data_IF_641734488039
#
_entry.id   IF_641734488039
#
_cell.length_a   1.000
_cell.length_b   1.000
_cell.length_c   1.000
_cell.angle_alpha   90.00
_cell.angle_beta   90.00
_cell.angle_gamma   90.00
#
_symmetry.space_group_name_H-M   'P 1'
#
loop_
_entity.id
_entity.type
_entity.pdbx_description
1 polymer ?
#
# COMPACT_ATOMS: atom_id res chain seq x y z
N UNK A 1 42.61 -33.50 6.21
CA UNK A 1 41.77 -34.60 5.55
C UNK A 1 40.63 -33.54 4.34
N UNK A 2 41.36 -33.63 3.38
CA UNK A 2 41.50 -34.07 2.13
C UNK A 2 40.14 -34.72 1.52
N UNK A 3 39.53 -33.52 0.39
CA UNK A 3 39.66 -33.99 -0.69
C UNK A 3 38.77 -33.16 -2.28
N UNK A 4 39.35 -31.80 -2.40
CA UNK A 4 40.48 -32.09 -4.19
C UNK A 4 39.40 -32.91 -5.12
N UNK A 5 39.01 -32.69 -6.14
CA UNK A 5 38.77 -33.05 -7.41
C UNK A 5 38.15 -31.72 -8.41
N UNK A 6 38.43 -30.84 -9.35
CA UNK A 6 39.48 -31.41 -10.15
C UNK A 6 38.18 -31.92 -11.35
N UNK A 7 38.34 -31.09 -12.97
CA UNK A 7 38.33 -31.58 -14.07
C UNK A 7 36.83 -30.71 -14.83
N UNK A 8 36.80 -30.47 -16.12
CA UNK A 8 37.93 -30.80 -16.96
C UNK A 8 37.40 -29.02 -17.87
N UNK A 9 38.11 -28.77 -18.97
CA UNK A 9 38.23 -27.98 -19.94
C UNK A 9 37.64 -29.20 -21.18
N UNK A 10 36.70 -28.54 -22.17
CA UNK A 10 37.00 -28.84 -23.32
C UNK A 10 36.70 -27.85 -24.41
N UNK A 11 37.81 -27.42 -24.95
CA UNK A 11 37.79 -26.34 -26.09
C UNK A 11 37.58 -27.59 -27.53
N UNK A 12 36.71 -26.60 -28.17
CA UNK A 12 37.17 -27.53 -29.92
C UNK A 12 37.39 -26.88 -30.62
N UNK A 13 37.51 -25.89 -31.35
CA UNK A 13 37.94 -25.64 -32.88
C UNK A 13 37.00 -26.56 -34.33
N UNK A 14 37.41 -25.98 -35.12
CA UNK A 14 37.54 -26.36 -36.66
C UNK A 14 36.37 -26.00 -37.75
N UNK A 15 36.57 -24.98 -38.59
CA UNK A 15 37.43 -24.99 -39.88
C UNK A 15 36.74 -24.99 -40.98
N UNK A 16 36.76 -23.19 -41.29
CA UNK A 16 36.81 -23.06 -42.87
C UNK A 16 35.73 -24.02 -43.81
N UNK A 17 34.80 -22.93 -44.69
CA UNK A 17 35.05 -23.06 -46.40
C UNK A 17 34.77 -21.82 -46.99
N UNK A 18 35.60 -21.64 -47.72
CA UNK A 18 35.68 -20.80 -48.75
C UNK A 18 34.53 -20.87 -49.93
N UNK A 19 34.18 -20.12 -50.27
CA UNK A 19 33.84 -19.95 -52.11
C UNK A 19 32.38 -19.87 -52.65
N UNK A 20 32.29 -18.56 -53.64
CA UNK A 20 30.71 -18.64 -53.71
C UNK A 20 30.54 -16.69 -54.44
N UNK A 21 30.96 -16.06 -55.48
CA UNK A 21 31.13 -15.25 -55.68
C UNK A 21 29.56 -15.21 -57.03
N UNK A 22 28.78 -14.36 -56.61
CA UNK A 22 27.38 -14.03 -57.53
C UNK A 22 27.24 -12.52 -57.28
N UNK A 23 27.52 -12.39 -58.10
CA UNK A 23 27.06 -10.79 -58.55
C UNK A 23 25.73 -10.37 -58.93
N UNK A 24 24.60 -10.37 -57.66
CA UNK A 24 23.35 -9.98 -59.17
C UNK A 24 23.02 -8.21 -58.19
N UNK A 25 23.11 -7.68 -59.00
CA UNK A 25 22.71 -6.18 -58.89
C UNK A 25 20.87 -6.50 -58.81
N UNK A 26 20.73 -6.21 -57.82
CA UNK A 26 19.31 -5.56 -57.82
C UNK A 26 18.70 -4.13 -56.81
N UNK A 27 18.65 -3.76 -57.99
CA UNK A 27 17.74 -1.75 -57.43
C UNK A 27 17.50 -1.92 -56.45
N UNK A 28 17.98 -0.70 -55.52
CA UNK A 28 17.50 -0.58 -54.35
C UNK A 28 16.46 0.30 -54.28
N UNK A 29 15.45 -0.17 -53.63
CA UNK A 29 14.08 0.39 -53.26
C UNK A 29 14.52 0.55 -51.65
N UNK A 30 14.99 2.20 -51.66
CA UNK A 30 15.39 2.76 -50.27
C UNK A 30 13.72 2.84 -49.85
N UNK A 31 13.09 1.86 -48.89
CA UNK A 31 12.23 2.16 -48.03
C UNK A 31 12.72 3.10 -47.17
N UNK A 32 12.57 4.47 -46.68
CA UNK A 32 12.64 5.38 -45.97
C UNK A 32 12.00 4.60 -44.67
N UNK A 33 12.49 4.00 -43.50
CA UNK A 33 11.49 3.41 -42.56
C UNK A 33 11.47 5.14 -41.52
N UNK A 34 10.28 5.31 -41.87
CA UNK A 34 9.68 6.20 -40.81
C UNK A 34 10.01 5.71 -39.23
N UNK A 35 10.73 7.06 -38.35
CA UNK A 35 10.67 6.23 -37.07
C UNK A 35 9.62 6.01 -36.92
N UNK A 36 9.35 5.07 -36.33
CA UNK A 36 8.15 4.56 -35.15
C UNK A 36 8.26 5.49 -33.71
N UNK A 37 8.01 6.75 -33.92
CA UNK A 37 7.51 7.44 -32.70
C UNK A 37 7.01 6.23 -31.94
N UNK A 38 7.44 5.61 -30.62
CA UNK A 38 7.29 4.96 -29.65
C UNK A 38 6.04 5.96 -28.99
N UNK A 39 5.07 5.43 -29.66
CA UNK A 39 3.80 6.05 -28.30
C UNK A 39 4.29 5.51 -26.66
N UNK A 40 5.17 6.31 -26.05
CA UNK A 40 5.36 5.69 -24.30
C UNK A 40 3.63 5.27 -24.29
N UNK A 41 3.69 4.55 -24.12
CA UNK A 41 2.56 3.84 -23.54
C UNK A 41 2.39 4.66 -22.10
N UNK A 42 1.34 5.42 -21.96
CA UNK A 42 1.44 5.57 -20.30
C UNK A 42 1.63 4.87 -19.50
N UNK A 43 2.80 4.38 -18.46
CA UNK A 43 3.65 3.93 -18.10
C UNK A 43 2.38 3.20 -17.06
N UNK A 44 2.11 2.27 -17.17
CA UNK A 44 1.67 1.26 -15.99
C UNK A 44 2.59 1.71 -15.42
N UNK A 45 2.51 2.18 -13.87
CA UNK A 45 2.92 2.30 -13.18
C UNK A 45 3.11 1.35 -12.47
N UNK A 46 4.18 0.15 -12.92
CA UNK A 46 4.36 -1.01 -11.79
C UNK A 46 4.76 -1.08 -10.54
N UNK A 47 3.97 -0.75 -9.95
CA UNK A 47 3.92 -1.39 -8.53
C UNK A 47 4.74 -2.39 -8.22
N UNK A 48 6.30 -2.18 -8.17
CA UNK A 48 6.85 -3.06 -7.31
C UNK A 48 7.10 -2.94 -6.25
N UNK A 49 6.06 -3.90 -5.67
CA UNK A 49 6.39 -4.75 -4.36
C UNK A 49 7.72 -4.83 -4.24
N UNK A 50 8.41 -4.50 -3.82
CA UNK A 50 9.62 -5.29 -2.84
C UNK A 50 9.51 -5.96 -1.70
N UNK A 51 9.26 -7.05 -1.70
CA UNK A 51 8.84 -7.70 -0.55
C UNK A 51 10.13 -7.25 0.80
N UNK A 52 10.34 -6.44 1.19
CA UNK A 52 10.61 -5.84 2.15
C UNK A 52 10.00 -6.50 3.12
N UNK A 53 10.74 -7.09 3.67
CA UNK A 53 10.68 -7.91 5.09
C UNK A 53 10.18 -7.37 6.75
N UNK A 54 10.41 -5.95 6.54
CA UNK A 54 10.07 -4.73 7.32
C UNK A 54 9.25 -3.69 6.87
N UNK A 55 8.47 -4.20 5.45
CA UNK A 55 6.83 -3.27 4.97
C UNK A 55 5.74 -4.67 5.06
N UNK A 56 5.24 -4.31 5.83
CA UNK A 56 3.54 -4.75 6.05
C UNK A 56 2.81 -4.35 5.64
N UNK A 57 1.84 -4.32 4.40
CA UNK A 57 0.64 -3.63 4.12
C UNK A 57 -0.68 -4.40 4.54
N UNK A 58 -0.96 -3.43 5.39
CA UNK A 58 -2.34 -3.63 6.19
C UNK A 58 -3.67 -3.79 5.36
N UNK A 59 -5.12 -3.73 5.95
CA UNK A 59 -6.30 -3.73 4.29
C UNK A 59 -6.82 -2.34 5.20
N UNK A 60 -7.25 -1.36 4.41
CA UNK A 60 -8.29 -0.49 4.91
C UNK A 60 -9.45 -0.17 3.88
N UNK A 61 -10.27 0.33 4.04
CA UNK A 61 -11.42 0.82 3.22
C UNK A 61 -11.49 2.47 3.75
N UNK A 62 -11.58 3.09 2.63
CA UNK A 62 -12.12 4.73 2.58
C UNK A 62 -13.23 4.90 1.69
N UNK A 63 -13.65 5.50 2.27
CA UNK A 63 -15.46 6.14 1.61
C UNK A 63 -15.10 7.04 0.36
N UNK A 64 -14.09 8.02 0.51
CA UNK A 64 -13.77 9.01 -0.67
C UNK A 64 -12.64 9.71 -0.56
N UNK A 65 -11.98 9.91 -1.67
CA UNK A 65 -10.43 9.74 -1.39
C UNK A 65 -10.28 11.57 -2.05
N UNK A 66 -11.15 12.04 -3.04
CA UNK A 66 -11.28 13.53 -3.17
C UNK A 66 -10.69 14.37 -1.79
N UNK A 67 -9.91 15.21 -1.48
CA UNK A 67 -9.37 16.75 -0.86
C UNK A 67 -10.70 17.30 -0.59
N UNK A 68 -10.78 17.70 1.64
CA UNK A 68 -11.57 18.49 1.27
C UNK A 68 -13.26 17.84 1.68
N UNK A 69 -13.21 16.75 1.21
CA UNK A 69 -14.38 15.88 1.11
C UNK A 69 -14.12 15.13 2.77
N UNK A 70 -15.36 15.30 3.37
CA UNK A 70 -15.88 14.06 4.38
C UNK A 70 -16.02 12.51 3.71
N UNK A 71 -14.57 12.14 4.84
CA UNK A 71 -14.25 9.98 4.67
C UNK A 71 -14.70 9.35 5.84
N UNK A 72 -15.33 8.65 5.37
CA UNK A 72 -15.18 7.37 6.39
C UNK A 72 -13.63 6.20 6.14
N UNK A 73 -12.86 6.42 7.32
CA UNK A 73 -11.88 5.39 7.27
C UNK A 73 -11.74 4.31 7.90
N UNK A 74 -12.11 3.04 7.23
CA UNK A 74 -11.34 1.77 8.05
C UNK A 74 -10.18 1.39 7.85
N UNK A 75 -9.71 1.69 9.41
CA UNK A 75 -8.20 1.06 9.24
C UNK A 75 -7.90 -0.39 9.62
N UNK A 76 -8.20 -1.84 9.53
CA UNK A 76 -8.18 -2.48 10.10
C UNK A 76 -7.24 -3.77 9.79
N UNK A 77 -6.71 -4.05 11.13
CA UNK A 77 -5.97 -5.48 11.73
C UNK A 77 -6.87 -6.39 11.72
N UNK A 78 -6.47 -7.76 10.52
CA UNK A 78 -6.67 -8.87 10.85
C UNK A 78 -6.24 -9.58 11.23
N UNK A 79 -6.90 -10.99 11.74
CA UNK A 79 -5.91 -11.93 12.51
C UNK A 79 -4.68 -11.97 11.95
N UNK A 80 -4.74 -12.31 10.93
CA UNK A 80 -3.38 -12.29 10.01
C UNK A 80 -1.85 -11.44 10.87
N UNK A 81 -2.77 -10.29 10.48
CA UNK A 81 -1.83 -9.11 10.69
C UNK A 81 -1.03 -9.52 12.06
N UNK A 82 -1.70 -9.57 13.27
CA UNK A 82 -1.05 -9.75 14.43
C UNK A 82 -1.09 -11.44 15.34
N UNK A 83 0.04 -11.24 15.85
CA UNK A 83 0.48 -13.17 16.58
C UNK A 83 -0.43 -12.73 18.30
N UNK A 84 -0.24 -11.29 18.56
CA UNK A 84 -0.72 -11.28 19.92
C UNK A 84 -1.90 -10.87 20.71
N UNK A 85 -2.44 -10.86 21.50
CA UNK A 85 -3.42 -9.83 21.46
C UNK A 85 -2.71 -8.57 22.36
N UNK A 86 -3.60 -7.24 21.91
CA UNK A 86 -3.65 -5.67 22.29
C UNK A 86 -3.87 -5.59 23.65
N UNK A 87 -2.65 -4.77 24.45
CA UNK A 87 -3.46 -4.18 25.25
C UNK A 87 -3.16 -2.45 25.13
N UNK A 88 -2.47 -1.97 24.01
CA UNK A 88 -2.09 -0.48 23.37
C UNK A 88 -2.16 -1.09 21.76
N UNK A 89 -3.04 0.20 21.13
CA UNK A 89 -2.81 -0.09 19.78
C UNK A 89 -2.47 1.47 19.53
N UNK A 90 -1.17 1.82 18.79
CA UNK A 90 -0.82 3.24 18.59
C UNK A 90 -0.53 3.37 16.76
N UNK A 91 -1.33 4.77 16.65
CA UNK A 91 -2.02 4.75 14.95
C UNK A 91 -0.49 6.16 14.69
N UNK A 92 0.53 6.05 13.87
CA UNK A 92 1.31 7.61 13.75
C UNK A 92 1.03 7.74 12.63
N UNK A 93 0.70 9.40 12.21
CA UNK A 93 0.00 9.69 11.10
C UNK A 93 1.19 10.57 10.45
N UNK A 94 1.37 10.75 9.54
CA UNK A 94 2.17 11.34 8.86
C UNK A 94 1.69 12.79 8.36
N UNK A 95 2.91 13.49 8.06
CA UNK A 95 2.81 15.38 8.31
C UNK A 95 1.84 15.53 6.91
N UNK A 96 1.98 14.48 6.03
CA UNK A 96 0.82 14.80 4.77
C UNK A 96 -0.08 14.83 4.74
N UNK A 97 -0.71 14.19 6.00
CA UNK A 97 -2.59 14.31 6.62
C UNK A 97 -2.76 15.10 7.36
N UNK A 98 -2.89 16.55 7.09
CA UNK A 98 -3.19 17.27 7.76
C UNK A 98 -4.42 18.08 8.47
N UNK A 99 -5.06 16.96 8.99
CA UNK A 99 -6.58 17.11 8.88
C UNK A 99 -6.50 17.31 10.33
N UNK A 100 -7.57 18.10 10.64
CA UNK A 100 -7.70 18.13 12.54
C UNK A 100 -8.41 16.23 12.31
N UNK A 101 -8.24 15.64 13.62
CA UNK A 101 -8.78 14.56 14.10
C UNK A 101 -9.12 14.76 15.60
N UNK A 102 -10.73 14.37 15.98
CA UNK A 102 -11.01 14.56 17.31
C UNK A 102 -11.29 12.99 17.59
N UNK A 103 -10.94 13.00 19.07
CA UNK A 103 -11.23 11.62 19.42
C UNK A 103 -12.98 11.78 19.40
N UNK A 104 -14.11 11.89 19.64
CA UNK A 104 -15.21 11.84 19.19
C UNK A 104 -16.31 11.37 18.11
N UNK A 105 -14.82 11.83 16.71
CA UNK A 105 -15.33 11.09 15.53
C UNK A 105 -14.60 9.64 15.21
N UNK A 106 -13.55 8.99 16.54
CA UNK A 106 -13.09 7.78 16.19
C UNK A 106 -13.74 6.25 17.24
N UNK A 107 -14.12 5.62 16.49
CA UNK A 107 -14.54 4.20 17.28
C UNK A 107 -13.22 2.93 17.51
N UNK A 108 -13.13 2.21 17.74
CA UNK A 108 -12.34 1.31 17.93
C UNK A 108 -12.97 0.09 18.17
N UNK A 109 -13.50 -0.56 16.88
CA UNK A 109 -14.61 -1.34 16.62
C UNK A 109 -13.77 -3.25 16.06
N UNK A 110 -14.64 -3.97 16.77
CA UNK A 110 -14.52 -5.06 15.65
C UNK A 110 -15.72 -4.69 14.55
N UNK A 111 -14.51 -5.47 13.09
CA UNK A 111 -14.76 -4.85 11.88
C UNK A 111 -15.39 -6.07 11.00
N UNK A 112 -16.45 -6.14 10.36
CA UNK A 112 -16.75 -6.79 9.98
C UNK A 112 -16.23 -5.99 8.24
N UNK A 113 -15.52 -7.42 7.83
CA UNK A 113 -14.67 -6.63 5.71
C UNK A 113 -15.46 -7.14 5.36
N UNK A 114 -15.71 -6.16 4.33
CA UNK A 114 -16.73 -5.74 2.99
C UNK A 114 -15.76 -6.43 2.11
N UNK A 115 -16.51 -7.34 0.96
CA UNK A 115 -16.09 -7.66 -0.61
C UNK A 115 -17.32 -7.88 -1.30
N UNK A 116 -17.53 -8.05 -2.18
CA UNK A 116 -17.98 -7.52 -3.58
C UNK A 116 -19.56 -7.01 -3.49
N UNK A 117 -20.21 -7.58 -2.35
CA UNK A 117 -21.88 -7.30 -2.19
C UNK A 117 -21.77 -6.52 -0.70
N UNK A 118 -21.18 -6.38 -0.15
CA UNK A 118 -21.02 -5.57 1.05
C UNK A 118 -19.87 -4.44 1.80
N UNK A 119 -20.01 -3.28 2.39
CA UNK A 119 -19.23 -2.51 2.63
C UNK A 119 -18.65 -3.34 4.49
N UNK A 120 -17.13 -2.81 4.31
CA UNK A 120 -16.62 -2.80 5.28
C UNK A 120 -17.68 -1.48 6.41
N UNK A 121 -17.50 -2.28 7.47
CA UNK A 121 -18.32 -1.61 8.91
C UNK A 121 -18.08 -1.73 10.07
N UNK A 122 -18.03 -1.33 11.30
CA UNK A 122 -17.87 -1.29 12.15
C UNK A 122 -19.07 -2.19 13.02
N UNK A 123 -18.87 -3.18 13.05
CA UNK A 123 -19.49 -4.51 13.68
C UNK A 123 -20.31 -4.11 15.27
N UNK A 124 -19.29 -3.88 15.54
CA UNK A 124 -19.50 -3.83 17.58
C UNK A 124 -18.49 -2.93 18.14
N UNK A 125 -18.76 -1.94 18.63
CA UNK A 125 -17.35 -1.04 19.20
C UNK A 125 -16.94 -1.96 20.68
N UNK A 126 -15.58 -1.74 20.44
CA UNK A 126 -14.65 -1.91 21.46
C UNK A 126 -15.11 -1.20 22.44
N UNK A 127 -14.85 -1.31 23.82
CA UNK A 127 -14.71 -0.35 24.96
C UNK A 127 -13.46 0.20 24.84
N UNK A 128 -13.05 1.31 24.88
CA UNK A 128 -11.63 1.77 24.57
C UNK A 128 -11.47 3.20 24.89
N UNK A 129 -10.29 3.64 26.00
CA UNK A 129 -10.01 4.95 25.68
C UNK A 129 -9.16 5.52 24.73
N UNK A 130 -9.47 6.66 23.59
CA UNK A 130 -8.88 7.01 22.81
C UNK A 130 -8.19 8.36 22.67
N UNK A 131 -6.95 8.60 22.29
CA UNK A 131 -6.14 9.60 22.79
C UNK A 131 -5.72 10.05 21.73
N UNK A 132 -6.12 11.39 21.36
CA UNK A 132 -5.13 11.70 19.92
C UNK A 132 -4.11 13.07 20.39
N UNK A 133 -3.12 12.85 19.93
CA UNK A 133 -1.93 13.19 20.28
C UNK A 133 -1.80 15.49 19.54
N UNK A 134 -1.43 15.87 20.83
CA UNK A 134 -1.72 17.67 21.24
C UNK A 134 -1.46 18.19 18.94
N UNK A 135 -0.81 17.32 18.49
CA UNK A 135 0.09 17.55 16.92
C UNK A 135 -0.43 16.79 16.06
N UNK A 136 -2.03 15.94 16.27
CA UNK A 136 -2.27 15.05 15.73
C UNK A 136 -1.66 14.18 14.80
N UNK A 137 -0.46 13.78 15.47
CA UNK A 137 0.52 12.67 14.70
C UNK A 137 0.23 11.07 15.23
N UNK A 138 -0.48 11.35 16.26
CA UNK A 138 -0.48 10.06 16.98
C UNK A 138 -2.16 9.94 17.29
N UNK A 139 -2.41 8.83 17.43
CA UNK A 139 -3.92 8.57 18.17
C UNK A 139 -3.19 6.91 19.06
N UNK A 140 -3.32 6.90 20.24
CA UNK A 140 -3.01 6.47 21.13
C UNK A 140 -4.33 5.41 21.40
N UNK A 141 -4.89 4.02 21.41
CA UNK A 141 -6.03 3.55 21.88
C UNK A 141 -6.16 2.76 23.03
N UNK A 142 -6.33 2.13 24.25
CA UNK A 142 -6.44 1.84 25.22
C UNK A 142 -7.60 0.69 25.89
N UNK A 143 -7.78 -0.21 24.61
CA UNK A 143 -8.54 -1.25 25.36
C UNK A 143 -9.21 -1.45 26.42
N UNK A 144 -10.29 -1.41 27.13
CA UNK A 144 -10.61 -1.61 28.50
C UNK A 144 -10.49 -3.31 29.17
N UNK A 145 -10.01 -3.51 27.82
CA UNK A 145 -9.36 -5.09 28.08
C UNK A 145 -8.57 -5.51 26.92
N UNK A 146 -7.75 -6.30 27.49
CA UNK A 146 -7.03 -6.95 25.99
C UNK A 146 -7.70 -7.44 24.66
N UNK A 147 -7.26 -7.28 23.71
CA UNK A 147 -7.99 -7.51 22.23
C UNK A 147 -7.89 -8.61 21.79
N UNK A 148 -7.95 -9.97 21.55
CA UNK A 148 -7.54 -11.50 21.12
C UNK A 148 -7.31 -10.79 19.65
N UNK A 149 -6.17 -12.39 19.42
CA UNK A 149 -5.69 -11.95 17.95
C UNK A 149 -6.49 -12.54 16.94
N UNK A 150 -7.75 -13.29 17.48
CA UNK A 150 -8.62 -13.90 16.46
C UNK A 150 -10.00 -12.71 15.69
N UNK A 151 -10.32 -11.90 16.64
CA UNK A 151 -11.26 -11.24 15.52
C UNK A 151 -10.13 -10.30 14.76
N UNK A 152 -11.36 -9.54 13.05
CA UNK A 152 -10.59 -8.50 13.23
C UNK A 152 -11.65 -7.35 13.66
N UNK A 153 -10.39 -6.50 13.73
CA UNK A 153 -10.68 -5.11 14.60
C UNK A 153 -10.00 -4.08 13.96
N UNK A 154 -10.11 -2.62 14.23
CA UNK A 154 -9.44 -1.81 13.33
C UNK A 154 -9.93 -0.24 14.20
N UNK A 155 -9.35 0.84 13.38
CA UNK A 155 -10.47 2.01 14.21
C UNK A 155 -10.99 2.63 13.08
N UNK A 156 -12.25 2.90 13.54
CA UNK A 156 -13.45 3.62 12.39
C UNK A 156 -12.74 5.38 12.73
N UNK A 157 -12.79 5.99 11.86
CA UNK A 157 -12.39 7.56 11.58
C UNK A 157 -13.45 7.88 10.68
N UNK A 158 -14.19 9.84 11.05
CA UNK A 158 -14.73 10.08 10.66
C UNK A 158 -14.19 11.79 10.45
N UNK A 159 -13.48 11.72 9.25
CA UNK A 159 -12.81 13.05 9.28
C UNK A 159 -12.62 13.88 7.75
N UNK A 160 -12.25 15.08 7.72
CA UNK A 160 -12.09 15.43 6.27
C UNK A 160 -10.62 15.00 5.54
N UNK A 161 -10.96 15.07 4.45
CA UNK A 161 -9.50 14.51 3.47
C UNK A 161 -8.78 15.62 4.15
N UNK A 162 -7.46 16.13 3.55
CA UNK A 162 -6.56 16.54 3.62
C UNK A 162 -6.54 18.02 2.57
N UNK A 163 -6.02 18.73 2.28
CA UNK A 163 -6.23 20.04 0.87
C UNK A 163 -5.08 19.06 0.25
N UNK A 164 -4.27 18.64 0.64
CA UNK A 164 -3.15 17.63 -0.05
C UNK A 164 -3.02 16.70 -0.80
N UNK A 165 -3.25 16.82 -1.77
CA UNK A 165 -3.12 14.86 -3.29
C UNK A 165 -1.81 14.38 -2.55
N UNK A 166 -2.14 13.61 -1.99
CA UNK A 166 -0.84 12.97 -1.24
C UNK A 166 -1.40 11.42 -1.31
N UNK A 167 0.03 10.50 -0.99
CA UNK A 167 -0.31 9.43 -0.42
C UNK A 167 0.54 9.70 1.26
N UNK A 168 -0.24 9.12 2.25
CA UNK A 168 0.15 8.67 3.13
C UNK A 168 0.13 8.07 4.02
N UNK A 169 1.50 7.33 4.72
CA UNK A 169 1.74 5.83 5.04
C UNK A 169 1.18 6.31 6.90
N UNK A 170 0.35 5.60 7.77
CA UNK A 170 -0.16 5.31 8.66
C UNK A 170 0.55 4.27 9.06
N UNK A 171 0.95 3.98 10.54
CA UNK A 171 1.91 3.40 11.10
C UNK A 171 1.12 2.16 12.13
N UNK A 172 0.83 1.06 12.34
CA UNK A 172 0.29 0.22 13.50
C UNK A 172 0.95 0.03 14.12
N UNK A 173 1.33 0.31 15.11
CA UNK A 173 2.28 -0.20 16.53
C UNK A 173 1.54 -0.67 17.37
N UNK A 174 1.66 -2.06 17.99
CA UNK A 174 0.87 -2.78 19.09
C UNK A 174 1.68 -3.34 20.61
N UNK A 175 1.18 -2.86 21.60
CA UNK A 175 1.84 -3.64 22.52
C UNK A 175 0.79 -4.24 23.39
N UNK A 176 1.39 -5.59 23.13
CA UNK A 176 1.02 -6.90 23.75
C UNK A 176 0.69 -7.03 25.43
N UNK A 177 0.21 -7.71 26.04
CA UNK A 177 0.40 -7.97 27.35
C UNK A 177 1.59 -8.58 27.96
N UNK A 178 1.80 -8.39 29.08
CA UNK A 178 3.10 -8.57 29.32
C UNK A 178 4.02 -7.95 30.46
N UNK A 179 5.28 -8.44 30.90
CA UNK A 179 5.91 -7.38 32.01
C UNK A 179 6.45 -6.08 31.03
N UNK A 180 7.27 -5.86 30.09
CA UNK A 180 7.59 -4.84 29.65
C UNK A 180 7.00 -4.47 28.45
N UNK A 181 6.44 -3.55 28.21
CA UNK A 181 6.05 -2.23 27.46
C UNK A 181 6.29 -2.15 26.38
N UNK A 182 6.74 -3.23 25.75
CA UNK A 182 7.07 -3.26 24.26
C UNK A 182 6.37 -3.11 22.87
N UNK A 183 6.85 -2.13 22.39
CA UNK A 183 5.63 -1.54 21.19
C UNK A 183 6.04 -2.43 19.94
N UNK A 184 5.19 -3.15 19.49
CA UNK A 184 5.68 -3.84 18.09
C UNK A 184 5.10 -3.36 16.82
N UNK A 185 5.74 -3.38 15.56
CA UNK A 185 5.36 -2.57 14.15
C UNK A 185 4.37 -3.87 13.94
N UNK A 186 2.92 -3.68 13.61
CA UNK A 186 2.02 -4.63 12.69
C UNK A 186 2.33 -4.41 11.54
N UNK A 187 2.14 -3.29 10.94
CA UNK A 187 2.57 -3.13 9.61
C UNK A 187 1.67 -1.28 9.13
N UNK A 188 1.24 -1.01 8.08
CA UNK A 188 1.15 0.41 7.52
C UNK A 188 -0.06 0.17 6.62
N UNK A 189 -0.76 0.94 6.92
CA UNK A 189 -1.82 1.14 5.39
C UNK A 189 -1.34 2.70 4.44
N UNK A 190 -1.20 2.47 3.30
CA UNK A 190 -1.67 3.36 2.68
C UNK A 190 -2.66 4.14 1.89
N UNK A 191 -3.03 5.34 2.78
CA UNK A 191 -4.21 6.35 2.00
C UNK A 191 -3.73 7.04 1.37
N UNK A 192 -4.24 7.09 -0.13
CA UNK A 192 -4.35 8.12 -1.08
C UNK A 192 -5.51 9.08 -0.60
N UNK A 193 -5.32 10.43 -1.15
CA UNK A 193 -5.64 11.58 -1.03
C UNK A 193 -5.72 12.24 -2.59
N UNK A 194 -6.68 11.98 -3.67
CA UNK A 194 -6.56 12.69 -5.02
C UNK A 194 -7.01 13.72 -5.27
N UNK A 195 -6.14 14.26 -5.87
CA UNK A 195 -6.32 15.71 -6.37
C UNK A 195 -8.37 15.69 -6.93
N UNK A 196 -8.84 16.91 -6.54
CA UNK A 196 -10.01 17.53 -6.82
C UNK A 196 -9.75 17.49 -8.32
N UNK A 197 -10.86 16.27 -8.51
CA UNK A 197 -11.24 16.30 -10.74
C UNK A 197 -12.47 17.35 -10.68
N UNK A 198 -12.40 18.28 -11.21
CA UNK A 198 -13.41 19.42 -11.58
C UNK A 198 -14.28 18.68 -12.64
N UNK A 199 -14.91 17.81 -12.10
CA UNK A 199 -15.71 17.24 -13.64
C UNK A 199 -17.03 18.16 -14.15
N UNK A 200 -15.91 18.93 -15.34
CA UNK A 200 -16.50 20.03 -16.41
C UNK A 200 -17.73 18.73 -17.24
N UNK A 201 -18.34 19.47 -16.00
CA UNK A 201 -20.02 18.92 -17.39
C UNK A 201 -20.21 19.56 -18.51
N UNK A 202 -19.57 18.90 -19.35
CA UNK A 202 -19.95 19.04 -20.72
C UNK A 202 -21.20 19.54 -21.14
N UNK A 203 -21.66 20.78 -21.32
CA UNK A 203 -22.61 21.44 -21.35
C UNK A 203 -23.23 21.20 -23.15
N UNK A 204 -23.68 19.61 -23.12
CA UNK A 204 -24.06 19.66 -24.41
C UNK A 204 -24.41 20.94 -25.54
N UNK A 205 -24.54 20.59 -26.57
CA UNK A 205 -24.90 21.36 -27.47
C UNK A 205 -26.94 21.82 -27.52
N UNK A 206 -27.44 22.80 -27.09
CA UNK A 206 -28.61 22.24 -27.06
C UNK A 206 -28.97 23.23 -28.81
#
# INVERSE_FOLDING_TARGET
MSAMSRFASFLRPWLLGLSGAALTTTAGLTTSALPALAQATPGLMEFRWENNKDYRKLYFFQSETARLKRAEYYLLLRPKDRKTAILKLTITIPATFNTSIEPKRLKFCKMAEGGMLKRTRCEKTIPATIEVAANGRSIDIFPDTPVSEKDTIGLFMNVFNPDTAAMSQFNALAQAPGQLPISSYLGSWLIQIDPYVIHCKVLGPG
#
